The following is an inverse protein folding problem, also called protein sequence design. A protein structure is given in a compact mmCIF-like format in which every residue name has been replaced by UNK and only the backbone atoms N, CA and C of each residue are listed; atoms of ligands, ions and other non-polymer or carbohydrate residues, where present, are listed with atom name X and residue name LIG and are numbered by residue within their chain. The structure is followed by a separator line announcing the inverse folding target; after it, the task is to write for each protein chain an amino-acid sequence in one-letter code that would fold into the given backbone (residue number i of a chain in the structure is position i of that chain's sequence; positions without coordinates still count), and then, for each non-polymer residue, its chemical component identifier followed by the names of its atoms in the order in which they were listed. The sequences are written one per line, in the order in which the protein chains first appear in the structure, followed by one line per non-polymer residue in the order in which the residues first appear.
data_IF_236028251009
#
_entry.id   IF_236028251009
#
_cell.length_a   1.000
_cell.length_b   1.000
_cell.length_c   1.000
_cell.angle_alpha   90.00
_cell.angle_beta   90.00
_cell.angle_gamma   90.00
#
_symmetry.space_group_name_H-M   'P 1'
#
loop_
_entity.id
_entity.type
_entity.pdbx_description
1 polymer ?
#
# COMPACT_ATOMS: atom_id res chain seq x y z
N UNK A 1 15.53 -11.46 22.66
CA UNK A 1 14.74 -10.76 21.75
C UNK A 1 13.35 -9.84 22.51
N UNK A 2 14.07 -8.54 22.77
CA UNK A 2 12.86 -7.33 23.50
C UNK A 2 11.86 -7.67 23.09
N UNK A 3 10.75 -7.70 23.47
CA UNK A 3 9.29 -7.83 22.97
C UNK A 3 8.77 -6.38 22.89
N UNK A 4 8.77 -5.40 21.94
CA UNK A 4 8.20 -4.44 21.53
C UNK A 4 7.02 -4.36 21.78
N UNK A 5 6.22 -4.10 23.00
CA UNK A 5 5.03 -3.85 23.05
C UNK A 5 4.26 -2.71 22.72
N UNK A 6 4.88 -1.76 21.60
CA UNK A 6 5.05 -0.15 21.67
C UNK A 6 4.14 -0.15 20.46
N UNK A 7 4.27 -1.42 19.23
CA UNK A 7 3.55 -1.03 17.76
C UNK A 7 2.26 -0.07 17.68
N UNK A 8 2.44 0.83 17.31
CA UNK A 8 0.83 1.42 17.11
C UNK A 8 0.61 1.20 15.47
N UNK A 9 1.62 1.00 15.19
CA UNK A 9 1.41 0.78 13.46
C UNK A 9 1.95 -0.52 12.84
N UNK A 10 1.93 -1.20 12.15
CA UNK A 10 2.63 -2.12 10.74
C UNK A 10 2.71 -1.74 9.96
N UNK A 11 3.93 -1.61 8.90
CA UNK A 11 3.88 -0.70 7.42
C UNK A 11 4.96 -2.24 6.77
N UNK A 12 4.85 -2.63 5.68
CA UNK A 12 5.32 -3.30 4.60
C UNK A 12 5.32 -2.48 3.49
N UNK A 13 6.58 -2.42 3.45
CA UNK A 13 6.81 -1.89 1.72
C UNK A 13 7.13 -3.20 0.64
N UNK A 14 6.91 -2.64 -0.10
CA UNK A 14 7.23 -4.31 -1.35
C UNK A 14 7.58 -3.40 -2.50
N UNK A 15 8.64 -3.60 -2.93
CA UNK A 15 8.94 -2.80 -4.36
C UNK A 15 9.77 -3.87 -5.25
N UNK A 16 8.83 -4.27 -5.96
CA UNK A 16 9.63 -5.77 -7.08
C UNK A 16 8.65 -5.21 -8.68
N UNK A 17 8.79 -5.79 -9.34
CA UNK A 17 8.76 -6.40 -10.53
C UNK A 17 7.18 -6.99 -10.17
N UNK A 18 5.86 -6.69 -11.09
CA UNK A 18 4.67 -7.32 -11.12
C UNK A 18 4.20 -7.16 -12.66
N UNK A 19 2.94 -8.46 -12.51
CA UNK A 19 2.14 -9.07 -13.41
C UNK A 19 1.12 -8.50 -13.19
N UNK A 20 -0.04 -8.96 -14.05
CA UNK A 20 -1.09 -9.27 -13.77
C UNK A 20 -2.24 -10.11 -12.82
N UNK A 21 -2.73 -10.18 -12.77
CA UNK A 21 -3.41 -10.62 -11.22
C UNK A 21 -2.62 -10.57 -10.09
N UNK A 22 -1.87 -9.66 -9.88
CA UNK A 22 -1.07 -9.47 -8.45
C UNK A 22 0.00 -10.08 -8.36
N UNK A 23 0.59 -10.81 -9.29
CA UNK A 23 1.59 -11.69 -9.30
C UNK A 23 2.53 -10.55 -9.27
N UNK A 24 3.74 -11.22 -7.95
CA UNK A 24 4.59 -10.55 -7.56
C UNK A 24 6.31 -11.22 -7.49
N UNK A 25 7.57 -10.52 -7.79
CA UNK A 25 8.50 -11.23 -8.21
C UNK A 25 9.63 -11.32 -7.19
N UNK A 26 10.46 -12.19 -6.28
CA UNK A 26 10.90 -12.39 -5.38
C UNK A 26 12.03 -12.46 -6.27
N UNK A 27 13.63 -12.58 -5.51
CA UNK A 27 14.70 -12.93 -6.61
C UNK A 27 14.45 -14.31 -7.04
N UNK A 28 14.11 -15.37 -6.49
CA UNK A 28 14.27 -17.07 -6.69
C UNK A 28 12.79 -17.51 -7.25
N UNK A 29 11.52 -16.46 -6.98
CA UNK A 29 10.27 -17.34 -7.48
C UNK A 29 9.36 -16.03 -7.04
N UNK A 30 8.19 -16.84 -7.74
CA UNK A 30 6.99 -15.63 -7.82
C UNK A 30 5.80 -15.61 -6.87
N UNK A 31 5.34 -15.04 -6.53
CA UNK A 31 3.81 -15.16 -5.50
C UNK A 31 2.75 -14.18 -5.88
N UNK A 32 2.04 -14.47 -4.65
CA UNK A 32 0.79 -13.40 -5.24
C UNK A 32 0.73 -13.18 -3.36
N UNK A 33 0.64 -12.14 -2.99
CA UNK A 33 0.49 -11.08 -1.66
C UNK A 33 -0.36 -12.04 -0.84
N UNK A 34 -1.90 -11.31 -1.45
CA UNK A 34 -2.87 -11.66 -0.67
C UNK A 34 -2.75 -13.62 -0.37
N UNK A 35 -2.67 -14.58 -1.49
CA UNK A 35 -2.18 -15.78 -1.26
C UNK A 35 -1.05 -16.24 0.20
N UNK A 36 -0.06 -15.37 0.01
CA UNK A 36 1.75 -15.85 0.32
C UNK A 36 1.72 -15.17 1.72
N UNK A 37 1.49 -13.80 1.46
CA UNK A 37 1.76 -12.72 2.73
C UNK A 37 0.84 -11.90 3.82
N UNK A 38 -0.32 -11.96 2.79
CA UNK A 38 -1.05 -11.39 4.30
C UNK A 38 -1.83 -12.50 4.98
N UNK A 39 -2.23 -13.59 4.34
CA UNK A 39 -2.34 -14.38 5.87
C UNK A 39 -2.11 -14.10 6.67
N UNK A 40 -0.41 -14.49 7.04
CA UNK A 40 0.68 -14.33 8.03
C UNK A 40 0.53 -13.13 8.79
N UNK A 41 0.03 -11.45 7.87
CA UNK A 41 0.18 -10.76 9.03
C UNK A 41 -1.65 -10.15 9.62
N UNK A 42 -2.44 -11.43 9.14
CA UNK A 42 -3.77 -11.31 9.94
C UNK A 42 -3.52 -11.86 11.29
N UNK A 43 -4.43 -11.61 12.35
CA UNK A 43 -4.40 -11.21 13.87
C UNK A 43 -5.17 -12.85 14.03
N UNK A 44 -5.11 -14.05 13.20
CA UNK A 44 -5.07 -15.28 13.81
C UNK A 44 -4.12 -16.24 13.89
N UNK A 45 -3.45 -15.72 12.49
CA UNK A 45 -1.65 -16.17 13.22
C UNK A 45 -0.47 -15.46 13.21
N UNK A 46 -0.87 -14.06 13.57
CA UNK A 46 -0.22 -12.82 14.17
C UNK A 46 -0.64 -12.09 15.05
N UNK A 47 -1.09 -12.50 16.37
CA UNK A 47 -2.41 -11.95 17.31
C UNK A 47 -1.30 -10.78 18.02
N UNK A 48 0.04 -10.55 17.45
CA UNK A 48 0.65 -8.89 18.12
C UNK A 48 -0.36 -8.54 17.00
N UNK A 49 -0.53 -7.89 16.16
CA UNK A 49 -0.99 -6.97 14.70
C UNK A 49 -2.83 -7.30 14.82
N UNK A 50 -3.19 -7.47 15.97
CA UNK A 50 -4.59 -7.79 16.28
C UNK A 50 -5.43 -5.83 17.15
N UNK A 51 -5.86 -5.41 16.47
CA UNK A 51 -6.37 -4.22 16.37
C UNK A 51 -5.39 -3.03 16.44
N UNK A 52 -4.09 -3.29 15.55
CA UNK A 52 -3.58 -2.32 14.75
C UNK A 52 -3.55 -2.22 13.20
N UNK A 53 -3.77 -0.57 12.93
CA UNK A 53 -3.38 -0.85 11.64
C UNK A 53 -2.13 -1.29 10.68
N UNK A 54 -2.68 -2.02 9.76
CA UNK A 54 -1.63 -2.62 8.58
C UNK A 54 -1.77 -1.95 7.66
N UNK A 55 -0.27 -1.40 6.98
CA UNK A 55 -0.12 -0.85 6.20
C UNK A 55 0.98 -0.83 5.16
N UNK A 56 0.11 -1.34 4.11
CA UNK A 56 0.90 -2.60 3.08
C UNK A 56 1.06 -0.82 1.57
N UNK A 57 2.24 -1.29 1.19
CA UNK A 57 2.48 -0.17 0.32
C UNK A 57 3.24 -1.46 -0.60
N UNK A 58 2.82 -1.22 -2.06
CA UNK A 58 3.28 -1.84 -3.06
C UNK A 58 3.42 -1.07 -4.14
N UNK A 59 5.01 -1.25 -4.76
CA UNK A 59 5.75 -0.25 -5.76
C UNK A 59 5.82 -1.72 -6.63
N UNK A 60 5.18 -2.45 -7.59
CA UNK A 60 5.00 -3.11 -8.60
C UNK A 60 3.81 -2.56 -9.59
N UNK A 61 4.29 -3.09 -10.95
CA UNK A 61 3.37 -3.01 -11.99
C UNK A 61 2.36 -4.49 -11.98
N UNK A 62 0.86 -3.52 -12.34
CA UNK A 62 -0.06 -4.56 -12.01
C UNK A 62 -0.86 -5.19 -13.15
N UNK A 63 -0.20 -5.38 -14.29
CA UNK A 63 -0.12 -5.57 -15.48
C UNK A 63 0.61 -5.13 -16.86
N UNK A 64 0.48 -4.99 -18.06
CA UNK A 64 1.16 -4.29 -19.12
C UNK A 64 0.03 -3.20 -19.72
N UNK A 65 -1.22 -2.59 -19.40
CA UNK A 65 -1.77 -1.89 -19.81
C UNK A 65 -1.62 -0.42 -19.77
N UNK A 66 -1.62 0.25 -20.73
CA UNK A 66 -1.07 1.91 -20.71
C UNK A 66 -2.83 2.47 -20.35
N UNK A 67 -2.47 3.68 -20.07
CA UNK A 67 -3.87 4.56 -19.78
C UNK A 67 -3.18 5.91 -20.55
N UNK A 68 -3.75 6.82 -21.59
CA UNK A 68 -3.51 7.50 -21.99
C UNK A 68 -4.36 8.82 -21.42
N UNK A 69 -5.42 8.96 -20.26
CA UNK A 69 -5.74 9.72 -19.61
C UNK A 69 -7.03 10.34 -20.51
N UNK A 70 -7.99 10.87 -19.62
CA UNK A 70 -9.02 11.83 -21.18
C UNK A 70 -9.02 13.14 -20.41
N UNK A 71 -9.29 14.20 -21.54
CA UNK A 71 -9.26 15.37 -21.24
C UNK A 71 -10.41 15.96 -21.00
N UNK A 72 -10.48 16.99 -19.45
CA UNK A 72 -11.19 17.11 -19.22
C UNK A 72 -11.41 18.86 -19.06
N UNK A 73 -12.89 19.49 -19.51
CA UNK A 73 -12.71 21.15 -19.92
C UNK A 73 -12.79 21.50 -17.96
N UNK A 74 -12.31 22.22 -17.95
CA UNK A 74 -12.19 23.16 -16.82
C UNK A 74 -13.88 23.29 -16.09
N UNK A 75 -14.84 23.81 -17.39
CA UNK A 75 -16.12 23.49 -16.77
C UNK A 75 -17.05 22.65 -16.26
N UNK A 76 -16.08 21.21 -16.29
CA UNK A 76 -16.98 20.63 -15.00
C UNK A 76 -16.57 19.49 -14.30
N UNK A 77 -15.41 20.63 -13.60
CA UNK A 77 -15.45 20.18 -12.26
C UNK A 77 -16.16 20.92 -11.45
N UNK A 78 -17.24 20.12 -10.86
CA UNK A 78 -17.74 20.24 -9.99
C UNK A 78 -17.21 20.17 -8.79
N UNK A 79 -17.71 21.22 -7.52
CA UNK A 79 -17.36 21.49 -6.61
C UNK A 79 -17.56 20.20 -5.48
N UNK A 80 -16.49 19.15 -5.25
CA UNK A 80 -17.38 18.12 -4.01
C UNK A 80 -17.31 18.80 -3.17
N UNK A 81 -18.40 19.01 -2.51
CA UNK A 81 -18.28 19.03 -0.98
C UNK A 81 -18.30 18.15 -0.22
N UNK A 82 -16.91 18.05 0.71
CA UNK A 82 -17.20 17.15 1.50
C UNK A 82 -18.40 17.49 2.78
N UNK A 83 -18.85 16.61 2.58
CA UNK A 83 -19.71 16.68 4.27
C UNK A 83 -19.29 15.47 5.73
N UNK A 84 -18.69 16.06 6.67
CA UNK A 84 -17.98 15.59 8.00
C UNK A 84 -19.39 15.06 8.49
N UNK A 85 -19.21 13.62 8.90
CA UNK A 85 -20.16 13.26 9.85
C UNK A 85 -19.03 12.49 10.98
N UNK A 86 -18.72 13.27 11.95
CA UNK A 86 -18.29 12.77 13.27
C UNK A 86 -19.47 11.66 14.03
N UNK A 87 -18.78 10.66 13.89
CA UNK A 87 -19.47 9.73 15.36
C UNK A 87 -18.48 9.21 16.09
N UNK A 88 -17.83 10.15 16.98
CA UNK A 88 -16.93 9.58 18.35
C UNK A 88 -18.12 8.97 19.27
N UNK A 89 -18.41 7.73 19.91
CA UNK A 89 -18.78 6.99 21.11
C UNK A 89 -17.46 6.57 21.19
N UNK A 90 -17.51 6.98 22.87
CA UNK A 90 -16.56 6.68 24.10
C UNK A 90 -16.55 5.01 23.82
N UNK A 91 -15.29 4.41 23.73
CA UNK A 91 -15.36 2.90 24.04
C UNK A 91 -15.29 2.40 25.75
N UNK A 92 -16.35 1.96 25.99
CA UNK A 92 -16.40 1.16 27.68
C UNK A 92 -15.31 -0.15 27.04
N UNK A 93 -14.42 -0.31 27.99
CA UNK A 93 -13.51 -1.20 27.66
C UNK A 93 -13.66 -2.36 28.02
N UNK A 94 -14.29 -2.93 27.84
CA UNK A 94 -15.22 -4.43 27.39
C UNK A 94 -14.53 -5.09 26.51
N UNK A 95 -14.11 -6.66 26.50
CA UNK A 95 -13.46 -7.19 24.94
C UNK A 95 -14.56 -6.83 24.26
N UNK A 96 -13.88 -6.95 23.05
CA UNK A 96 -14.94 -6.82 21.86
C UNK A 96 -14.86 -7.66 20.30
N UNK A 97 -14.91 -8.02 19.88
CA UNK A 97 -14.44 -9.28 18.51
C UNK A 97 -14.23 -8.01 17.59
N UNK A 98 -13.52 -8.49 16.29
CA UNK A 98 -13.36 -7.28 15.18
C UNK A 98 -13.21 -8.63 14.28
N UNK A 99 -13.09 -8.26 13.02
CA UNK A 99 -13.42 -9.11 12.05
C UNK A 99 -11.21 -9.45 11.96
N UNK A 100 -11.04 -10.20 11.02
CA UNK A 100 -9.45 -10.67 11.25
C UNK A 100 -8.84 -9.48 10.00
N UNK A 101 -9.85 -9.44 9.26
CA UNK A 101 -9.27 -8.24 7.88
C UNK A 101 -9.61 -6.64 8.38
N UNK A 102 -9.69 -6.43 9.19
CA UNK A 102 -9.78 -5.12 10.11
C UNK A 102 -8.52 -4.42 10.27
N UNK A 103 -8.70 -3.31 9.98
CA UNK A 103 -7.53 -2.12 10.20
C UNK A 103 -6.29 -2.31 9.11
N UNK A 104 -6.97 -3.18 7.98
CA UNK A 104 -5.90 -2.91 7.13
C UNK A 104 -5.97 -1.85 6.06
N UNK A 105 -4.84 -1.86 5.20
CA UNK A 105 -4.36 -0.56 3.96
C UNK A 105 -3.66 -0.97 3.38
N UNK A 106 -4.25 -1.22 2.17
CA UNK A 106 -3.39 -1.54 0.71
C UNK A 106 -3.01 -0.53 -0.08
N UNK A 107 -1.78 -0.13 -0.50
CA UNK A 107 -1.70 1.05 -1.66
C UNK A 107 -1.00 0.60 -2.65
N UNK A 108 -0.87 0.71 -3.58
CA UNK A 108 -0.33 -0.39 -4.81
C UNK A 108 -0.36 1.04 -6.01
N UNK A 109 1.21 0.87 -6.22
CA UNK A 109 1.67 2.22 -7.08
C UNK A 109 0.78 2.20 -8.63
N UNK A 110 -0.19 1.37 -9.06
CA UNK A 110 -0.80 1.63 -9.89
C UNK A 110 -1.90 0.66 -10.25
N UNK A 111 -3.32 1.08 -10.77
CA UNK A 111 -4.19 -0.05 -10.77
C UNK A 111 -4.16 -1.26 -11.41
N UNK A 112 -5.23 -2.47 -11.92
CA UNK A 112 -5.16 -3.57 -11.94
C UNK A 112 -5.06 -3.17 -13.55
N UNK A 113 -4.29 -4.29 -13.71
CA UNK A 113 -3.96 -4.58 -15.26
C UNK A 113 -2.91 -3.52 -16.00
N UNK A 114 -2.57 -2.25 -14.92
CA UNK A 114 -1.80 -1.06 -15.44
C UNK A 114 -0.41 -1.06 -15.00
N UNK A 115 0.74 -0.29 -15.71
CA UNK A 115 1.95 -0.21 -15.63
C UNK A 115 2.06 0.47 -14.68
N UNK A 116 3.13 0.80 -13.92
CA UNK A 116 3.81 1.52 -12.66
C UNK A 116 5.00 2.27 -13.74
N UNK A 117 4.85 3.19 -13.70
CA UNK A 117 6.60 4.38 -14.13
C UNK A 117 6.92 4.34 -13.13
N UNK A 118 8.44 4.75 -13.63
CA UNK A 118 9.74 5.04 -13.02
C UNK A 118 10.42 6.07 -13.77
N UNK A 119 11.16 7.05 -13.61
CA UNK A 119 12.32 7.72 -13.75
C UNK A 119 13.51 8.06 -13.23
N UNK A 120 14.35 8.12 -13.63
CA UNK A 120 16.14 8.10 -13.08
C UNK A 120 16.01 8.35 -11.39
N UNK A 121 15.27 9.27 -11.22
CA UNK A 121 14.82 9.72 -10.02
C UNK A 121 14.13 8.79 -9.09
N UNK A 122 13.81 8.11 -9.49
CA UNK A 122 12.86 6.30 -8.55
C UNK A 122 11.58 6.66 -9.30
N UNK A 123 10.81 5.55 -8.72
CA UNK A 123 9.27 5.30 -9.04
C UNK A 123 8.60 6.74 -8.84
N UNK A 124 7.34 6.71 -9.37
CA UNK A 124 6.66 8.25 -9.35
C UNK A 124 5.71 8.16 -8.03
N UNK A 125 5.16 6.93 -7.80
CA UNK A 125 4.44 6.63 -6.72
C UNK A 125 5.23 6.10 -5.64
N UNK A 126 6.46 6.41 -5.34
CA UNK A 126 7.86 6.11 -4.16
C UNK A 126 7.76 7.80 -3.96
N UNK A 127 7.88 8.58 -4.73
CA UNK A 127 8.25 9.93 -5.23
C UNK A 127 7.40 10.78 -3.91
N UNK A 128 6.04 10.64 -4.90
CA UNK A 128 4.90 11.09 -4.40
C UNK A 128 4.13 11.04 -2.64
N UNK A 129 4.54 9.70 -2.53
CA UNK A 129 4.35 9.03 -1.91
C UNK A 129 5.18 9.81 -0.17
N UNK A 130 6.70 9.82 -0.27
CA UNK A 130 7.56 10.54 0.36
C UNK A 130 7.24 11.87 0.73
N UNK A 131 7.08 12.76 -0.42
CA UNK A 131 6.74 13.74 -0.55
C UNK A 131 5.24 14.45 -0.08
N UNK A 132 4.34 13.69 -0.19
CA UNK A 132 2.61 14.14 0.69
C UNK A 132 2.98 13.55 2.24
N UNK A 133 3.91 12.64 2.42
CA UNK A 133 3.83 12.56 4.28
C UNK A 133 4.70 13.69 4.73
N UNK A 134 6.01 13.90 3.94
CA UNK A 134 6.54 14.74 4.67
C UNK A 134 5.90 16.16 4.89
N UNK A 135 5.02 16.51 3.81
CA UNK A 135 4.22 17.94 3.71
C UNK A 135 3.19 17.64 4.19
N UNK A 136 2.60 16.28 4.67
CA UNK A 136 1.57 16.46 5.40
C UNK A 136 1.42 17.15 6.88
N UNK A 137 0.35 17.62 7.61
CA UNK A 137 -0.16 18.44 8.61
C UNK A 137 -0.30 17.29 9.53
N UNK A 138 -0.46 17.46 10.97
CA UNK A 138 -0.39 16.41 12.09
C UNK A 138 -1.82 16.20 12.13
N UNK A 139 -2.95 17.35 11.53
CA UNK A 139 -4.19 16.54 11.71
C UNK A 139 -4.78 15.80 10.56
N UNK A 140 -4.25 16.03 9.27
CA UNK A 140 -4.47 14.97 8.18
C UNK A 140 -4.65 13.65 8.55
N UNK A 141 -5.67 12.84 7.99
CA UNK A 141 -5.35 11.47 8.53
C UNK A 141 -4.67 10.69 7.30
N UNK A 142 -4.56 9.72 7.37
CA UNK A 142 -3.12 8.98 6.18
C UNK A 142 -4.34 8.90 4.74
N UNK A 143 -5.44 8.56 5.21
CA UNK A 143 -6.54 7.95 3.60
C UNK A 143 -6.21 9.89 3.40
N UNK A 144 -6.51 11.10 3.22
CA UNK A 144 -6.28 12.04 3.28
C UNK A 144 -4.85 11.95 2.62
N UNK A 145 -3.71 11.92 3.24
CA UNK A 145 -2.00 12.36 2.12
C UNK A 145 -2.63 11.26 1.46
N UNK A 146 -2.83 9.80 1.31
CA UNK A 146 -2.89 9.14 0.08
C UNK A 146 -3.74 9.14 -1.01
N UNK A 147 -4.77 9.70 -0.28
CA UNK A 147 -5.69 10.79 -1.74
C UNK A 147 -4.30 12.18 -2.63
N UNK A 148 -3.95 12.74 -1.69
CA UNK A 148 -3.11 13.35 -2.24
C UNK A 148 -1.98 13.00 -3.61
N UNK A 149 -1.56 11.75 -2.44
CA UNK A 149 -0.24 11.14 -3.46
C UNK A 149 -0.88 10.92 -4.46
N UNK A 150 -2.26 10.19 -4.53
CA UNK A 150 -2.94 9.46 -5.99
C UNK A 150 -3.44 11.20 -6.93
N UNK A 151 -3.63 12.15 -6.60
CA UNK A 151 -3.63 13.39 -7.13
C UNK A 151 -2.29 13.82 -7.97
N UNK A 152 -1.23 13.67 -7.08
CA UNK A 152 -0.09 14.03 -7.33
C UNK A 152 0.01 13.64 -8.66
N UNK A 153 0.43 11.98 -8.64
CA UNK A 153 0.89 10.94 -9.48
C UNK A 153 0.20 11.16 -10.62
N UNK A 154 -1.65 10.97 -10.67
CA UNK A 154 -2.47 11.23 -11.54
C UNK A 154 -2.35 12.18 -12.63
N UNK A 155 -2.44 13.52 -11.42
CA UNK A 155 -2.19 14.97 -12.36
C UNK A 155 -0.67 15.18 -13.35
N UNK A 156 0.00 15.16 -12.09
CA UNK A 156 1.60 16.07 -12.38
C UNK A 156 2.19 14.88 -13.05
N UNK A 157 2.09 13.20 -12.99
CA UNK A 157 2.96 12.68 -13.91
C UNK A 157 2.59 12.20 -15.04
N UNK A 158 3.39 12.30 -16.54
CA UNK A 158 3.02 11.32 -17.56
C UNK A 158 4.44 11.21 -18.11
N UNK A 159 4.16 9.92 -18.68
CA UNK A 159 5.31 8.89 -19.13
C UNK A 159 6.09 10.12 -20.54
N UNK A 160 7.34 10.29 -20.85
CA UNK A 160 7.87 10.52 -22.21
C UNK A 160 8.92 9.87 -22.62
N UNK A 161 8.62 8.87 -23.51
CA UNK A 161 9.10 8.09 -24.12
C UNK A 161 8.96 7.73 -25.57
N UNK A 162 9.42 8.84 -26.35
CA UNK A 162 9.58 9.21 -27.36
C UNK A 162 10.00 8.20 -28.59
N UNK A 163 10.54 7.41 -28.17
CA UNK A 163 11.27 6.16 -29.16
C UNK A 163 9.75 5.58 -28.56
N UNK A 164 8.74 4.63 -27.64
CA UNK A 164 8.06 4.12 -27.94
C UNK A 164 6.48 4.34 -27.59
N UNK A 165 6.08 4.66 -28.66
CA UNK A 165 4.52 5.09 -28.78
C UNK A 165 3.64 4.78 -27.99
N UNK A 166 3.71 3.28 -27.51
CA UNK A 166 2.67 2.76 -26.82
C UNK A 166 3.31 3.37 -25.10
N UNK A 167 3.84 3.29 -25.04
CA UNK A 167 4.45 3.65 -23.64
C UNK A 167 4.99 5.45 -23.45
N UNK A 168 4.47 6.10 -24.54
CA UNK A 168 4.60 7.82 -24.70
C UNK A 168 3.63 8.36 -24.29
N UNK A 169 3.49 9.71 -23.16
CA UNK A 169 2.33 10.17 -22.95
C UNK A 169 1.44 9.30 -21.82
N UNK A 170 1.98 8.69 -21.26
CA UNK A 170 0.98 7.80 -20.59
C UNK A 170 0.79 7.60 -19.40
N UNK A 171 -0.39 8.02 -18.44
CA UNK A 171 -0.61 8.34 -17.05
C UNK A 171 -0.85 7.08 -16.25
N UNK A 172 -0.53 7.38 -14.98
CA UNK A 172 -0.42 6.28 -13.95
C UNK A 172 -1.82 7.13 -12.51
N UNK A 173 -2.37 6.18 -12.16
CA UNK A 173 -2.78 6.13 -11.27
C UNK A 173 -2.57 4.96 -10.02
N UNK A 174 -2.89 5.62 -8.47
CA UNK A 174 -1.91 4.77 -7.61
C UNK A 174 -3.74 4.27 -7.27
N UNK A 175 -3.50 2.80 -6.62
CA UNK A 175 -4.96 2.02 -6.51
C UNK A 175 -4.29 1.93 -4.52
N UNK A 176 -5.90 2.73 -4.35
CA UNK A 176 -5.84 2.53 -2.31
C UNK A 176 -7.61 1.42 -2.42
N UNK A 177 -6.82 -0.09 -1.56
CA UNK A 177 -8.11 -0.59 -0.42
C UNK A 177 -7.61 -0.06 0.83
N UNK A 178 -8.93 -0.01 1.49
CA UNK A 178 -8.85 -0.49 2.59
C UNK A 178 -9.87 -0.72 3.75
N UNK A 179 -9.75 -1.43 4.86
CA UNK A 179 -10.57 -1.92 6.05
C UNK A 179 -10.78 -1.13 7.49
N UNK A 180 -9.83 0.15 7.08
CA UNK A 180 -9.98 0.84 8.11
C UNK A 180 -10.69 1.09 9.42
N UNK A 181 -10.83 1.32 10.17
CA UNK A 181 -12.38 1.26 11.27
C UNK A 181 -11.87 2.12 12.37
N UNK A 182 -10.54 3.15 11.58
CA UNK A 182 -10.46 4.29 12.88
C UNK A 182 -9.48 5.08 11.50
N UNK A 183 -9.13 6.48 12.02
CA UNK A 183 -8.33 7.54 11.38
C UNK A 183 -7.01 6.63 11.68
N UNK A 184 -6.04 7.30 11.11
CA UNK A 184 -4.90 7.04 11.23
C UNK A 184 -4.15 8.30 11.02
N UNK A 185 -3.44 8.57 12.02
CA UNK A 185 -2.32 9.96 11.97
C UNK A 185 -0.51 9.85 11.83
N UNK A 186 0.12 9.89 10.98
CA UNK A 186 1.20 9.29 11.03
C UNK A 186 2.20 10.75 11.49
N UNK A 187 1.53 11.73 11.82
CA UNK A 187 2.13 12.83 12.87
C UNK A 187 1.76 13.20 13.63
N UNK A 188 1.77 12.80 15.28
CA UNK A 188 1.07 13.47 16.47
C UNK A 188 1.31 14.19 17.06
N UNK A 189 0.59 15.25 17.53
CA UNK A 189 0.80 15.91 18.73
C UNK A 189 1.40 15.39 19.52
N UNK A 190 2.25 15.50 20.63
CA UNK A 190 2.82 14.87 21.53
C UNK A 190 1.73 15.14 22.76
N UNK A 191 0.88 14.32 22.82
CA UNK A 191 -0.17 14.43 23.71
C UNK A 191 -0.45 12.57 24.28
N UNK A 192 0.10 12.18 25.46
CA UNK A 192 -0.70 11.11 26.05
C UNK A 192 -0.82 9.74 25.37
N UNK A 193 -0.36 8.87 25.89
CA UNK A 193 -0.12 7.54 25.68
C UNK A 193 -1.31 7.24 26.50
N UNK A 194 -2.07 6.55 25.98
CA UNK A 194 -3.61 5.83 26.61
C UNK A 194 -2.86 4.44 26.52
N UNK A 195 -2.86 3.81 27.90
CA UNK A 195 -2.34 2.52 28.12
C UNK A 195 -3.21 1.71 27.93
N UNK A 196 -3.09 0.83 26.91
CA UNK A 196 -3.89 -1.00 26.83
C UNK A 196 -2.96 -1.91 26.78
N UNK A 197 -3.30 -2.15 28.02
CA UNK A 197 -2.97 -3.85 29.02
C UNK A 197 -3.54 -4.39 27.93
N UNK A 198 -2.72 -5.20 27.23
CA UNK A 198 -3.48 -6.51 26.91
C UNK A 198 -2.68 -7.44 27.36
N UNK A 199 -3.60 -8.62 27.93
CA UNK A 199 -3.09 -9.97 28.58
C UNK A 199 -2.88 -10.48 26.98
N UNK A 200 -2.09 -10.80 26.03
CA UNK A 200 -1.80 -12.00 25.17
C UNK A 200 -1.13 -13.28 25.49
N UNK A 201 -1.92 -13.99 25.72
CA UNK A 201 -1.21 -15.33 26.25
C UNK A 201 -0.36 -15.86 24.59
N UNK A 202 0.82 -16.33 24.84
CA UNK A 202 1.71 -16.74 23.80
C UNK A 202 1.22 -17.91 22.93
N UNK A 203 1.52 -17.81 21.29
CA UNK A 203 1.50 -18.70 20.62
C UNK A 203 2.48 -18.12 19.21
N UNK A 204 3.65 -18.38 19.29
CA UNK A 204 4.44 -18.52 18.14
C UNK A 204 5.44 -18.95 18.11
N UNK A 205 5.52 -20.57 17.85
CA UNK A 205 7.00 -21.25 17.19
C UNK A 205 5.59 -22.64 16.57
N UNK A 206 6.06 -21.72 15.46
CA UNK A 206 6.27 -22.79 14.45
C UNK A 206 7.36 -22.14 12.96
N UNK A 207 8.70 -22.87 13.06
CA UNK A 207 9.29 -22.82 12.00
C UNK A 207 8.69 -23.28 10.49
N UNK A 208 9.22 -22.23 10.03
CA UNK A 208 8.64 -22.72 8.12
C UNK A 208 9.61 -23.83 7.87
N UNK A 209 9.02 -24.96 7.89
CA UNK A 209 10.03 -25.77 7.16
C UNK A 209 10.51 -25.58 5.27
N UNK A 210 11.20 -25.92 4.78
CA UNK A 210 11.53 -25.76 3.45
C UNK A 210 11.06 -27.06 2.55
N UNK A 211 10.52 -26.43 1.84
CA UNK A 211 9.82 -27.35 1.00
C UNK A 211 8.70 -27.06 -0.26
N UNK A 212 10.08 -25.94 -0.71
CA UNK A 212 9.81 -24.95 -1.74
C UNK A 212 11.08 -24.93 -2.88
N UNK A 213 11.34 -25.98 -2.79
CA UNK A 213 12.60 -25.83 -3.73
C UNK A 213 12.72 -26.96 -5.20
N UNK A 214 12.29 -26.78 -5.61
CA UNK A 214 11.90 -27.47 -7.28
C UNK A 214 11.53 -27.33 -7.99
N UNK A 215 11.34 -25.64 -8.58
CA UNK A 215 10.56 -25.67 -9.69
C UNK A 215 10.83 -24.52 -10.53
N UNK A 216 12.49 -23.88 -10.22
CA UNK A 216 12.90 -22.33 -10.15
C UNK A 216 14.18 -22.69 -10.96
N UNK A 217 14.07 -23.22 -12.71
CA UNK A 217 14.91 -23.24 -13.29
C UNK A 217 14.66 -23.02 -14.99
N UNK A 218 14.06 -22.14 -15.36
CA UNK A 218 13.82 -21.79 -16.70
C UNK A 218 13.34 -20.58 -16.72
N UNK A 219 13.75 -19.45 -16.77
CA UNK A 219 13.76 -18.01 -17.73
C UNK A 219 14.86 -17.37 -17.43
N UNK A 220 15.56 -17.25 -17.55
CA UNK A 220 16.92 -16.07 -18.08
C UNK A 220 16.74 -15.73 -19.16
N UNK A 221 16.48 -14.66 -19.37
CA UNK A 221 16.95 -13.57 -21.27
C UNK A 221 15.98 -13.39 -21.79
N UNK A 222 15.35 -11.83 -21.64
CA UNK A 222 15.12 -10.97 -22.49
C UNK A 222 15.11 -9.55 -21.98
N UNK A 223 15.60 -8.37 -22.62
CA UNK A 223 15.02 -6.97 -22.68
C UNK A 223 15.33 -6.51 -21.37
N UNK A 224 17.09 -5.81 -21.42
CA UNK A 224 17.60 -4.74 -20.46
C UNK A 224 16.90 -3.58 -20.87
N UNK A 225 15.74 -2.85 -21.04
CA UNK A 225 15.67 -1.92 -21.98
C UNK A 225 13.57 -1.29 -21.26
N UNK A 226 13.22 -1.85 -19.97
CA UNK A 226 11.97 -1.57 -20.23
C UNK A 226 12.00 -0.84 -18.36
N UNK A 227 11.86 0.59 -18.67
CA UNK A 227 11.36 1.68 -17.32
C UNK A 227 10.00 1.16 -17.18
N UNK A 228 9.52 0.48 -16.85
CA UNK A 228 8.40 -0.22 -16.06
C UNK A 228 8.78 -1.21 -15.11
N UNK A 229 8.24 -0.65 -13.78
CA UNK A 229 8.20 -1.85 -12.56
C UNK A 229 6.80 -2.60 -12.51
#
# INVERSE_FOLDING_TARGET
VQKRQDLCIFALFILTHGEADGLLHAYDSSYRFHKTILPELLPDLCPGLAGRPKLIFMQACQGDKTDSGVLIKASQAGRIRHTSTDSSKAANNLPYCIPNFCDLLMFSSAYFGQYSFRSSKGSWFIQALCHEIKESKPEEDLVTVLTNVSRNVALNKQSNVPSCPALHKKKQVPLKQDTLIRKVFLKSYATQAIPVEQTVTNVCNKTVTADAKKEANAFRRKDDNCLCM
#
